data_IF_500890343827
#
_entry.id   IF_500890343827
#
_cell.length_a   1.000
_cell.length_b   1.000
_cell.length_c   1.000
_cell.angle_alpha   90.00
_cell.angle_beta   90.00
_cell.angle_gamma   90.00
#
_symmetry.space_group_name_H-M   'P 1'
#
loop_
_entity.id
_entity.type
_entity.pdbx_description
1 polymer ?
#
# COMPACT_ATOMS: atom_id res chain seq x y z
N UNK A 1 -13.68 -18.56 -19.94
CA UNK A 1 -14.36 -18.05 -18.72
C UNK A 1 -12.99 -17.84 -17.53
N UNK A 2 -12.16 -18.94 -17.74
CA UNK A 2 -11.26 -18.76 -16.77
C UNK A 2 -10.39 -17.82 -16.75
N UNK A 3 -9.54 -16.94 -17.59
CA UNK A 3 -8.98 -15.57 -17.78
C UNK A 3 -9.57 -14.27 -17.06
N UNK A 4 -10.87 -14.51 -17.34
CA UNK A 4 -11.52 -13.28 -16.47
C UNK A 4 -11.26 -13.34 -14.69
N UNK A 5 -11.65 -14.30 -14.28
CA UNK A 5 -11.01 -15.08 -12.82
C UNK A 5 -9.36 -14.64 -12.39
N UNK A 6 -8.79 -14.97 -13.00
CA UNK A 6 -7.26 -14.61 -12.88
C UNK A 6 -7.13 -12.95 -13.01
N UNK A 7 -7.92 -12.16 -13.71
CA UNK A 7 -7.17 -11.06 -14.39
C UNK A 7 -8.46 -10.22 -12.61
N UNK A 8 -9.53 -10.55 -12.87
CA UNK A 8 -10.25 -10.19 -11.40
C UNK A 8 -9.08 -10.35 -9.96
N UNK A 9 -8.69 -11.23 -9.81
CA UNK A 9 -8.01 -12.02 -8.66
C UNK A 9 -6.40 -10.83 -8.90
N UNK A 10 -5.93 -10.74 -9.47
CA UNK A 10 -5.01 -9.92 -10.21
C UNK A 10 -5.07 -8.32 -9.47
N UNK A 11 -6.27 -8.02 -10.47
CA UNK A 11 -6.67 -6.60 -10.41
C UNK A 11 -7.37 -5.88 -9.17
N UNK A 12 -7.93 -7.24 -8.01
CA UNK A 12 -7.67 -6.92 -6.69
C UNK A 12 -6.09 -6.76 -5.88
N UNK A 13 -5.63 -7.69 -5.94
CA UNK A 13 -4.11 -7.47 -5.74
C UNK A 13 -3.47 -6.55 -6.25
N UNK A 14 -3.78 -5.74 -7.49
CA UNK A 14 -2.68 -4.44 -7.70
C UNK A 14 -4.11 -3.30 -7.07
N UNK A 15 -5.55 -3.61 -7.06
CA UNK A 15 -6.27 -2.72 -6.74
C UNK A 15 -6.03 -1.88 -5.45
N UNK A 16 -5.33 -1.96 -4.68
CA UNK A 16 -4.39 -2.26 -3.45
C UNK A 16 -4.63 -2.39 -1.59
N UNK A 17 -5.63 -3.55 -1.98
CA UNK A 17 -6.29 -4.25 -0.65
C UNK A 17 -4.98 -5.02 -0.17
N UNK A 18 -4.27 -5.56 -1.46
CA UNK A 18 -3.07 -6.04 -0.41
C UNK A 18 -1.63 -5.15 -0.68
N UNK A 19 -1.63 -4.18 -0.68
CA UNK A 19 -0.98 -2.86 -0.72
C UNK A 19 -0.34 -3.04 0.98
N UNK A 20 -0.93 -3.31 1.92
CA UNK A 20 -0.69 -3.41 3.27
C UNK A 20 0.22 -4.65 3.39
N UNK A 21 -0.14 -5.57 3.13
CA UNK A 21 1.08 -6.88 3.00
C UNK A 21 2.09 -6.62 2.01
N UNK A 22 2.10 -6.22 0.90
CA UNK A 22 3.32 -6.02 0.29
C UNK A 22 4.01 -5.43 1.11
N UNK A 23 3.94 -3.69 1.75
CA UNK A 23 4.33 -3.27 2.63
C UNK A 23 5.27 -4.16 3.95
N UNK A 24 4.20 -5.00 4.19
CA UNK A 24 4.86 -5.31 5.48
C UNK A 24 6.15 -6.87 5.16
N UNK A 25 5.40 -7.31 3.50
CA UNK A 25 6.58 -8.23 3.54
C UNK A 25 8.44 -7.58 3.59
N UNK A 26 7.85 -6.05 2.55
CA UNK A 26 9.10 -4.84 1.99
C UNK A 26 9.74 -4.79 3.88
N UNK A 27 8.66 -4.21 4.69
CA UNK A 27 9.30 -3.97 6.01
C UNK A 27 9.94 -5.37 6.93
N UNK A 28 9.45 -6.28 6.80
CA UNK A 28 10.35 -7.29 7.20
C UNK A 28 11.62 -7.66 6.86
N UNK A 29 11.21 -7.30 5.31
CA UNK A 29 13.30 -8.04 4.94
C UNK A 29 13.96 -6.92 5.07
N UNK A 30 13.70 -5.34 4.64
CA UNK A 30 14.03 -3.67 4.50
C UNK A 30 14.76 -3.22 6.32
N UNK A 31 13.59 -3.86 7.38
CA UNK A 31 13.66 -3.14 8.27
C UNK A 31 12.93 -3.91 9.34
N UNK A 32 13.33 -5.32 9.83
CA UNK A 32 13.19 -6.44 10.62
C UNK A 32 13.29 -5.64 11.85
N UNK A 33 13.74 -4.73 12.67
CA UNK A 33 14.41 -4.45 14.15
C UNK A 33 12.63 -3.35 14.14
N UNK A 34 12.03 -2.87 13.17
CA UNK A 34 11.18 -2.01 13.35
C UNK A 34 9.74 -2.27 13.54
N UNK A 35 8.87 -2.07 14.56
CA UNK A 35 7.28 -2.50 14.37
C UNK A 35 6.87 -1.92 13.17
N UNK A 36 6.07 -2.38 12.28
CA UNK A 36 5.40 -2.08 11.27
C UNK A 36 4.45 -0.92 11.31
N UNK A 37 4.22 -0.15 10.73
CA UNK A 37 2.28 0.64 10.73
C UNK A 37 1.31 0.20 10.78
N UNK A 38 0.33 0.04 11.46
CA UNK A 38 -0.68 -0.64 11.53
C UNK A 38 -1.53 -0.19 10.17
N UNK A 39 -2.78 -1.29 9.74
CA UNK A 39 -3.25 -0.97 8.29
C UNK A 39 -3.74 0.22 8.16
N UNK A 40 -4.62 1.24 9.27
CA UNK A 40 -5.19 2.29 9.20
C UNK A 40 -3.93 3.08 9.27
N UNK A 41 -2.63 3.39 9.69
CA UNK A 41 -1.98 4.33 9.38
C UNK A 41 -0.69 4.35 8.74
N UNK A 42 -0.95 3.06 7.87
CA UNK A 42 -0.41 3.20 6.38
C UNK A 42 -1.37 3.98 5.60
N UNK A 43 -2.72 3.71 5.66
CA UNK A 43 -3.38 4.12 4.75
C UNK A 43 -3.62 5.96 4.96
N UNK A 44 -3.84 6.38 6.08
CA UNK A 44 -3.33 7.55 6.57
C UNK A 44 -1.73 8.37 6.07
N UNK A 45 -0.89 7.48 6.32
CA UNK A 45 0.44 8.03 6.33
C UNK A 45 0.62 8.39 4.47
N UNK A 46 0.03 7.58 3.62
CA UNK A 46 -0.18 7.11 2.14
C UNK A 46 -0.90 8.53 1.91
N UNK A 47 -2.30 8.62 2.35
CA UNK A 47 -2.66 9.98 1.84
C UNK A 47 -2.56 10.91 2.33
N UNK A 48 -1.77 11.32 3.79
CA UNK A 48 -1.09 12.16 4.07
C UNK A 48 -0.32 12.72 2.81
N UNK A 49 0.63 11.61 2.74
CA UNK A 49 2.03 12.18 1.81
C UNK A 49 1.45 12.53 0.11
N UNK A 50 0.48 11.98 0.02
CA UNK A 50 -0.35 11.85 -1.67
C UNK A 50 -0.75 13.45 -1.08
N UNK A 51 -1.21 14.26 0.00
CA UNK A 51 -2.18 15.46 0.01
C UNK A 51 -1.02 16.11 0.37
N UNK A 52 -0.02 15.66 1.33
CA UNK A 52 0.75 16.95 1.67
C UNK A 52 1.62 17.61 0.50
N UNK A 53 1.70 17.62 -0.74
CA UNK A 53 2.22 17.58 -1.75
C UNK A 53 1.27 18.69 -2.44
N UNK A 54 0.84 19.71 -1.58
CA UNK A 54 0.30 21.08 -2.13
C UNK A 54 1.62 21.58 -1.96
N UNK A 55 2.32 21.90 -3.24
CA UNK A 55 3.27 23.09 -2.90
C UNK A 55 2.50 24.70 -3.55
N UNK A 56 1.96 24.56 -2.49
CA UNK A 56 1.32 26.39 -2.85
C UNK A 56 3.20 27.18 -2.34
N UNK A 57 3.88 27.90 -3.98
CA UNK A 57 4.58 28.54 -3.92
C UNK A 57 3.41 29.56 -4.35
N UNK A 58 3.81 30.65 -3.80
CA UNK A 58 3.50 32.03 -4.25
C UNK A 58 3.92 32.39 -5.56
#
# INVERSE_FOLDING_TARGET
MKALRGFWAWLRAVSGDDAYERYLAHHAAAHPDCEPLGRREFFNWRQATAWAKVKRCC
#
